data_IF_103599081528
#
_entry.id   IF_103599081528
#
_cell.length_a   1.000
_cell.length_b   1.000
_cell.length_c   1.000
_cell.angle_alpha   90.00
_cell.angle_beta   90.00
_cell.angle_gamma   90.00
#
_symmetry.space_group_name_H-M   'P 1'
#
loop_
_entity.id
_entity.type
_entity.pdbx_description
1 polymer ?
#
# COMPACT_ATOMS: atom_id res chain seq x y z
N UNK A 1 16.28 -6.73 12.70
CA UNK A 1 15.64 -7.78 11.88
C UNK A 1 14.38 -6.56 12.08
N UNK A 2 13.93 -5.24 11.30
CA UNK A 2 12.74 -4.46 10.91
C UNK A 2 11.56 -4.75 10.08
N UNK A 3 10.40 -4.92 10.62
CA UNK A 3 9.03 -4.71 10.09
C UNK A 3 8.46 -3.91 9.16
N UNK A 4 8.43 -3.63 8.64
CA UNK A 4 8.06 -2.47 7.38
C UNK A 4 7.04 -2.85 6.61
N UNK A 5 5.87 -1.77 6.88
CA UNK A 5 4.86 -1.90 6.38
C UNK A 5 5.12 -1.07 4.67
N UNK A 6 4.71 -1.36 3.98
CA UNK A 6 5.17 -0.78 2.46
C UNK A 6 3.47 -0.25 1.66
N UNK A 7 3.10 0.94 1.83
CA UNK A 7 2.10 1.08 1.24
C UNK A 7 2.39 2.23 0.36
N UNK A 8 1.53 2.38 -0.75
CA UNK A 8 1.73 3.62 -1.99
C UNK A 8 0.33 3.54 -2.73
N UNK A 9 0.34 4.84 -3.30
CA UNK A 9 -0.71 5.12 -4.64
C UNK A 9 -0.40 4.07 -5.38
N UNK A 10 -1.14 4.07 -6.53
CA UNK A 10 -1.16 2.93 -7.19
C UNK A 10 -0.33 2.53 -8.30
N UNK A 11 -1.23 3.13 -9.48
CA UNK A 11 -0.72 3.62 -10.85
C UNK A 11 1.01 4.10 -11.51
N UNK A 12 0.68 5.25 -10.95
CA UNK A 12 2.17 6.12 -10.91
C UNK A 12 3.00 5.72 -10.26
N UNK A 13 2.93 4.57 -8.81
CA UNK A 13 4.16 4.29 -8.01
C UNK A 13 4.58 3.06 -8.22
N UNK A 14 4.01 2.47 -9.42
CA UNK A 14 4.12 0.79 -9.14
C UNK A 14 5.29 0.03 -9.18
N UNK A 15 6.18 0.65 -10.08
CA UNK A 15 7.15 0.61 -10.79
C UNK A 15 8.31 0.59 -9.47
N UNK A 16 8.26 1.92 -9.31
CA UNK A 16 9.27 2.47 -7.86
C UNK A 16 8.53 1.82 -6.39
N UNK A 17 7.86 1.17 -6.29
CA UNK A 17 7.33 0.46 -5.05
C UNK A 17 8.12 -0.87 -5.26
N UNK A 18 8.24 -1.49 -6.06
CA UNK A 18 8.61 -2.97 -6.70
C UNK A 18 10.44 -2.77 -6.21
N UNK A 19 11.24 -1.66 -6.72
CA UNK A 19 12.36 -1.40 -6.52
C UNK A 19 12.61 -0.77 -5.19
N UNK A 20 11.58 -0.01 -4.26
CA UNK A 20 11.77 -0.36 -2.73
C UNK A 20 12.03 -1.37 -2.14
N UNK A 21 10.62 -2.50 -2.15
CA UNK A 21 10.23 -3.71 -1.84
C UNK A 21 11.75 -4.25 -2.10
N UNK A 22 12.01 -4.67 -3.55
CA UNK A 22 13.38 -5.05 -3.77
C UNK A 22 14.87 -4.74 -2.70
N UNK A 23 14.91 -3.61 -2.65
CA UNK A 23 15.63 -2.92 -1.81
C UNK A 23 15.88 -3.38 -0.64
N UNK A 24 14.77 -2.81 0.12
CA UNK A 24 14.25 -3.76 1.51
C UNK A 24 14.43 -5.19 2.05
N UNK A 25 14.33 -5.35 1.23
CA UNK A 25 14.83 -7.39 0.72
C UNK A 25 15.62 -7.69 0.91
N UNK A 26 16.58 -7.12 0.48
CA UNK A 26 18.05 -7.21 0.03
C UNK A 26 18.73 -6.84 1.30
N UNK A 27 18.32 -5.58 1.87
CA UNK A 27 19.00 -5.38 3.11
C UNK A 27 18.27 -6.24 4.31
N UNK A 28 18.39 -7.49 4.22
CA UNK A 28 16.98 -8.20 5.12
C UNK A 28 16.31 -8.00 5.86
N UNK A 29 15.30 -6.80 5.37
CA UNK A 29 14.07 -6.28 5.95
C UNK A 29 12.89 -7.43 5.85
N UNK A 30 12.32 -7.23 6.79
CA UNK A 30 11.02 -7.91 6.91
C UNK A 30 9.73 -7.17 6.11
N UNK A 31 8.85 -7.17 4.96
CA UNK A 31 8.21 -6.33 4.09
C UNK A 31 6.35 -6.81 4.05
N UNK A 32 5.64 -5.60 4.59
CA UNK A 32 3.93 -6.09 4.05
C UNK A 32 3.69 -5.52 3.53
N UNK A 33 4.06 -5.75 2.00
CA UNK A 33 3.38 -4.75 0.95
C UNK A 33 1.79 -4.71 0.63
N UNK A 34 1.10 -4.22 0.48
CA UNK A 34 -0.09 -3.68 0.32
C UNK A 34 -0.79 -4.35 -1.01
N UNK A 35 0.33 -5.06 -1.64
CA UNK A 35 -0.35 -5.85 -2.78
C UNK A 35 -0.57 -7.62 -2.23
N UNK A 36 -0.24 -7.89 -1.29
CA UNK A 36 -0.65 -9.33 -0.51
C UNK A 36 -2.15 -8.98 -0.71
N UNK A 37 -2.95 -8.06 -0.46
CA UNK A 37 -4.44 -7.88 0.20
C UNK A 37 -5.31 -8.62 -1.61
N UNK A 38 -4.56 -8.69 -2.12
CA UNK A 38 -4.93 -9.64 -3.36
C UNK A 38 -5.71 -10.75 -3.02
N UNK A 39 -5.08 -11.30 -2.27
CA UNK A 39 -4.82 -13.12 -1.91
C UNK A 39 -5.79 -13.14 -0.87
N UNK A 40 -6.52 -12.56 -0.05
CA UNK A 40 -7.05 -12.50 1.23
C UNK A 40 -8.08 -12.83 1.01
N UNK A 41 -8.98 -13.60 2.06
CA UNK A 41 -10.35 -13.48 2.27
C UNK A 41 -10.74 -12.67 3.26
N UNK A 42 -10.05 -11.76 3.74
CA UNK A 42 -10.08 -10.54 4.47
C UNK A 42 -10.43 -9.55 4.24
N UNK A 43 -11.26 -8.76 4.42
CA UNK A 43 -11.11 -6.71 4.00
C UNK A 43 -10.05 -5.96 3.72
N UNK A 44 -9.57 -5.93 2.51
CA UNK A 44 -8.26 -5.24 2.49
C UNK A 44 -8.42 -4.22 4.16
N UNK A 45 -8.78 -3.41 4.52
CA UNK A 45 -8.77 -2.86 5.28
C UNK A 45 -8.61 -2.93 6.74
N UNK A 46 -9.07 -4.28 6.88
CA UNK A 46 -8.71 -4.85 8.39
C UNK A 46 -7.06 -5.27 7.99
N UNK A 47 -6.51 -5.66 7.24
CA UNK A 47 -5.55 -6.41 6.51
C UNK A 47 -4.20 -4.66 6.94
N UNK A 48 -4.53 -3.87 6.43
CA UNK A 48 -4.00 -2.59 6.60
C UNK A 48 -3.85 -2.31 7.72
N UNK A 49 -4.36 -2.47 8.60
CA UNK A 49 -5.15 -2.02 10.10
C UNK A 49 -3.39 -2.35 10.66
N UNK A 50 -3.88 -4.13 10.62
CA UNK A 50 -3.12 -5.45 11.10
C UNK A 50 -1.76 -5.00 10.88
N UNK A 51 -0.94 -4.87 9.72
CA UNK A 51 -0.19 -5.07 9.29
C UNK A 51 0.75 -3.61 9.63
N UNK A 52 -0.11 -2.22 9.93
CA UNK A 52 0.20 -1.23 10.61
C UNK A 52 0.96 -1.62 12.13
N UNK A 53 -0.27 -1.52 12.72
CA UNK A 53 -0.21 -2.51 14.31
C UNK A 53 1.49 -3.50 14.11
N UNK A 54 1.44 -4.40 13.69
CA UNK A 54 2.36 -4.99 13.63
C UNK A 54 4.00 -4.52 13.11
N UNK A 55 4.20 -3.73 12.49
CA UNK A 55 5.43 -2.79 11.41
C UNK A 55 5.90 -2.48 13.10
N UNK A 56 7.25 -2.50 12.64
CA UNK A 56 8.14 -1.54 13.70
C UNK A 56 8.32 -0.14 12.89
N UNK A 57 7.81 -0.32 11.44
CA UNK A 57 8.00 1.16 10.31
C UNK A 57 6.79 1.28 9.84
N UNK A 58 6.33 2.42 9.49
CA UNK A 58 5.53 2.31 8.27
C UNK A 58 6.26 3.26 7.04
N UNK A 59 6.51 2.90 5.70
CA UNK A 59 6.91 3.60 4.85
C UNK A 59 5.26 3.91 3.86
N UNK A 60 5.13 4.89 3.01
CA UNK A 60 4.28 5.35 2.44
C UNK A 60 4.85 5.88 1.58
N UNK A 61 4.63 6.00 0.49
CA UNK A 61 4.82 6.86 -1.13
C UNK A 61 3.54 7.60 -1.38
N UNK A 62 3.62 8.50 -1.90
CA UNK A 62 2.06 9.08 -1.64
C UNK A 62 3.53 10.19 -3.00
N UNK A 63 1.96 10.29 -4.43
CA UNK A 63 1.93 11.35 -5.48
C UNK A 63 1.20 11.87 -6.04
N UNK A 64 0.89 13.03 -7.37
CA UNK A 64 0.11 14.10 -7.65
C UNK A 64 -0.97 13.05 -8.16
N UNK A 65 -1.34 12.02 -8.47
CA UNK A 65 -3.36 11.12 -8.01
C UNK A 65 -3.32 10.58 -6.80
N UNK A 66 -3.68 11.42 -5.71
CA UNK A 66 -4.31 11.02 -4.75
C UNK A 66 -5.75 10.25 -4.48
N UNK A 67 -6.09 9.28 -5.41
CA UNK A 67 -6.97 8.49 -6.00
C UNK A 67 -7.49 8.97 -7.15
N UNK A 68 -8.83 8.45 -7.30
CA UNK A 68 -9.62 8.99 -8.61
C UNK A 68 -11.09 8.92 -7.44
N UNK A 69 -11.42 10.57 -7.85
CA UNK A 69 -12.57 10.82 -7.25
C UNK A 69 -14.36 10.41 -8.96
N UNK A 70 -14.85 9.34 -8.48
CA UNK A 70 -16.00 8.96 -9.54
C UNK A 70 -16.74 10.13 -9.44
N UNK A 71 -17.00 10.39 -11.41
CA UNK A 71 -18.01 11.14 -11.55
C UNK A 71 -19.52 11.17 -10.80
N UNK A 72 -20.47 11.94 -10.75
CA UNK A 72 -21.12 11.78 -10.48
C UNK A 72 -22.68 10.89 -11.15
N UNK A 73 -22.37 10.18 -12.31
CA UNK A 73 -22.68 9.27 -12.86
C UNK A 73 -22.17 7.96 -12.31
N UNK A 74 -20.90 7.79 -11.70
CA UNK A 74 -21.07 6.24 -10.50
C UNK A 74 -21.74 6.39 -9.36
N UNK A 75 -22.47 7.59 -8.77
CA UNK A 75 -23.38 7.08 -7.73
C UNK A 75 -21.86 8.38 -6.42
N UNK A 76 -21.50 8.89 -7.36
CA UNK A 76 -20.96 9.94 -6.11
C UNK A 76 -21.20 11.29 -5.76
N UNK A 77 -22.11 11.24 -4.74
CA UNK A 77 -22.33 12.46 -4.49
C UNK A 77 -22.06 13.70 -4.34
N UNK A 78 -20.76 13.68 -4.58
CA UNK A 78 -19.96 14.89 -4.22
C UNK A 78 -18.97 15.05 -5.28
N UNK A 79 -19.35 14.57 -6.45
CA UNK A 79 -18.41 14.72 -7.98
C UNK A 79 -18.95 16.48 -7.91
#
# INVERSE_FOLDING_TARGET
MVTIYLSSTYEDLKDYRQVLFEALRKVGQQVFPIEDYLWADRRPINQCRQNVELADREVRRITFRYGYVPSANHGNPHA
#
